data_IF_130563847896
#
_entry.id   IF_130563847896
#
_cell.length_a   1.000
_cell.length_b   1.000
_cell.length_c   1.000
_cell.angle_alpha   90.00
_cell.angle_beta   90.00
_cell.angle_gamma   90.00
#
_symmetry.space_group_name_H-M   'P 1'
#
loop_
_entity.id
_entity.type
_entity.pdbx_description
1 polymer ?
#
# COMPACT_ATOMS: atom_id res chain seq x y z
N UNK A 1 44.43 8.19 1.09
CA UNK A 1 43.27 9.20 0.88
C UNK A 1 41.98 8.85 0.05
N UNK A 2 41.90 7.92 -1.12
CA UNK A 2 40.88 7.24 -1.59
C UNK A 2 39.78 6.57 -1.08
N UNK A 3 39.56 6.33 -0.11
CA UNK A 3 38.77 5.47 0.77
C UNK A 3 37.67 6.51 1.36
N UNK A 4 37.58 7.16 1.70
CA UNK A 4 36.60 8.09 2.48
C UNK A 4 35.77 9.13 0.95
N UNK A 5 36.29 9.01 0.17
CA UNK A 5 35.63 9.70 -0.79
C UNK A 5 34.46 8.96 -2.18
N UNK A 6 34.89 7.59 -1.95
CA UNK A 6 33.58 6.02 -1.90
C UNK A 6 32.82 5.68 -1.14
N UNK A 7 33.51 6.51 -0.48
CA UNK A 7 31.92 5.93 0.54
C UNK A 7 31.32 7.10 0.52
N UNK A 8 31.38 8.61 0.84
CA UNK A 8 30.91 9.35 0.49
C UNK A 8 30.02 9.46 -0.51
N UNK A 9 30.65 9.21 -1.84
CA UNK A 9 29.63 9.31 -2.93
C UNK A 9 28.72 7.95 -2.78
N UNK A 10 28.73 6.44 -2.29
CA UNK A 10 28.43 5.39 -1.95
C UNK A 10 26.73 5.81 -1.34
N UNK A 11 27.30 6.76 -0.18
CA UNK A 11 26.53 7.44 0.94
C UNK A 11 25.72 7.91 0.11
N UNK A 12 25.81 9.57 -0.41
CA UNK A 12 24.76 10.06 -1.70
C UNK A 12 24.14 9.37 -2.32
N UNK A 13 24.68 8.28 -2.98
CA UNK A 13 24.09 7.94 -4.23
C UNK A 13 22.80 7.13 -3.70
N UNK A 14 23.14 6.52 -1.91
CA UNK A 14 22.14 5.98 -1.35
C UNK A 14 20.85 6.71 -0.99
N UNK A 15 20.94 7.65 -0.84
CA UNK A 15 20.56 8.71 -0.26
C UNK A 15 19.55 9.12 -1.39
N UNK A 16 20.20 9.43 -2.42
CA UNK A 16 19.42 10.35 -3.80
C UNK A 16 18.39 8.88 -4.17
N UNK A 17 18.64 7.47 -4.01
CA UNK A 17 18.10 6.62 -4.81
C UNK A 17 16.77 6.45 -3.62
N UNK A 18 17.08 6.81 -2.89
CA UNK A 18 15.59 6.70 -1.99
C UNK A 18 14.66 7.69 -1.45
N UNK A 19 15.58 8.78 -1.69
CA UNK A 19 14.44 10.20 -2.22
C UNK A 19 14.03 9.97 -3.43
N UNK A 20 14.10 9.68 -5.00
CA UNK A 20 13.65 9.74 -5.36
C UNK A 20 12.48 8.60 -5.82
N UNK A 21 12.96 7.64 -4.63
CA UNK A 21 11.86 6.45 -4.99
C UNK A 21 10.86 6.87 -4.25
N UNK A 22 10.94 7.55 -3.00
CA UNK A 22 9.67 7.98 -2.26
C UNK A 22 9.07 9.08 -3.11
N UNK A 23 9.63 9.84 -3.78
CA UNK A 23 9.15 11.10 -4.99
C UNK A 23 8.35 10.25 -6.02
N UNK A 24 8.89 9.16 -6.46
CA UNK A 24 7.76 8.32 -7.19
C UNK A 24 6.61 8.10 -6.83
N UNK A 25 6.81 7.10 -5.70
CA UNK A 25 5.34 6.84 -4.57
C UNK A 25 4.61 8.06 -4.39
N UNK A 26 4.93 9.24 -4.11
CA UNK A 26 4.34 10.31 -3.73
C UNK A 26 3.38 10.91 -4.83
N UNK A 27 4.05 10.76 -6.16
CA UNK A 27 3.82 11.49 -7.54
C UNK A 27 2.60 10.37 -8.51
N UNK A 28 2.99 9.32 -7.40
CA UNK A 28 2.42 7.88 -8.28
C UNK A 28 0.77 8.20 -7.59
N UNK A 29 0.85 8.15 -6.17
CA UNK A 29 -0.51 8.61 -5.16
C UNK A 29 -1.30 10.15 -5.80
N UNK A 30 -0.46 11.05 -6.27
CA UNK A 30 -1.31 12.17 -6.79
C UNK A 30 -1.92 11.66 -7.94
N UNK A 31 -1.03 11.14 -8.31
CA UNK A 31 -1.71 10.99 -10.04
C UNK A 31 -3.19 10.03 -10.04
N UNK A 32 -2.73 8.94 -8.84
CA UNK A 32 -4.09 8.36 -8.24
C UNK A 32 -4.95 9.13 -7.85
N UNK A 33 -4.65 9.66 -7.20
CA UNK A 33 -6.01 10.69 -6.56
C UNK A 33 -6.54 11.45 -7.54
N UNK A 34 -5.74 12.09 -8.59
CA UNK A 34 -6.42 12.71 -9.62
C UNK A 34 -7.17 11.81 -10.63
N UNK A 35 -6.74 10.71 -11.24
CA UNK A 35 -7.04 10.41 -11.90
C UNK A 35 -8.60 9.30 -11.84
N UNK A 36 -8.25 9.28 -10.14
CA UNK A 36 -9.95 8.62 -9.66
C UNK A 36 -10.82 9.65 -8.78
N UNK A 37 -10.55 10.92 -9.38
CA UNK A 37 -11.37 12.16 -8.30
C UNK A 37 -12.96 12.14 -8.71
N UNK A 38 -12.89 11.71 -10.18
CA UNK A 38 -14.62 11.65 -10.61
C UNK A 38 -15.15 10.53 -10.83
N UNK A 39 -14.30 9.43 -9.96
CA UNK A 39 -15.13 7.94 -10.49
C UNK A 39 -15.79 7.24 -9.19
N UNK A 40 -16.30 8.52 -8.38
CA UNK A 40 -17.51 7.97 -7.43
C UNK A 40 -17.82 9.59 -6.44
N UNK A 41 -18.83 8.84 -5.72
CA UNK A 41 -19.49 9.43 -4.72
C UNK A 41 -18.75 9.33 -3.37
N UNK A 42 -18.15 10.36 -2.87
CA UNK A 42 -17.32 10.32 -1.53
C UNK A 42 -18.14 10.18 -0.79
N UNK A 43 -18.71 8.68 0.04
CA UNK A 43 -19.16 9.00 1.17
C UNK A 43 -19.26 9.63 2.23
N UNK A 44 -19.77 9.67 3.06
CA UNK A 44 -20.07 10.89 4.09
C UNK A 44 -18.82 10.97 5.12
N UNK A 45 -17.80 12.20 5.55
CA UNK A 45 -16.54 11.80 6.31
C UNK A 45 -16.65 11.13 7.28
N UNK A 46 -17.67 10.94 7.87
CA UNK A 46 -17.57 9.94 9.18
C UNK A 46 -17.47 8.60 9.10
N UNK A 47 -17.74 8.15 7.60
CA UNK A 47 -17.73 6.57 7.00
C UNK A 47 -16.20 6.51 7.23
N UNK A 48 -15.45 7.80 6.26
CA UNK A 48 -14.24 7.52 5.90
C UNK A 48 -13.20 7.52 6.96
N UNK A 49 -13.64 8.62 7.83
CA UNK A 49 -13.28 8.51 9.10
C UNK A 49 -12.95 7.10 9.98
N UNK A 50 -13.94 6.61 10.16
CA UNK A 50 -14.12 5.77 10.82
C UNK A 50 -13.15 4.14 10.17
N UNK A 51 -13.81 4.27 8.97
CA UNK A 51 -12.73 3.00 8.35
C UNK A 51 -11.34 3.60 8.18
N UNK A 52 -10.72 4.51 8.41
CA UNK A 52 -9.26 5.28 8.38
C UNK A 52 -8.84 4.47 9.66
N UNK A 53 -9.59 5.12 10.78
CA UNK A 53 -9.63 4.71 12.44
C UNK A 53 -9.22 3.06 11.98
N UNK A 54 -10.19 2.43 12.12
CA UNK A 54 -10.34 1.03 11.96
C UNK A 54 -8.96 0.10 11.36
N UNK A 55 -8.65 1.06 9.95
CA UNK A 55 -7.39 0.45 9.49
C UNK A 55 -5.71 0.61 9.95
N UNK A 56 -5.96 2.08 10.78
CA UNK A 56 -5.16 2.45 11.21
C UNK A 56 -4.69 1.52 12.54
N UNK A 57 -5.59 1.06 13.09
CA UNK A 57 -5.68 0.22 14.45
C UNK A 57 -5.53 -1.31 14.30
N UNK A 58 -6.26 -1.69 13.02
CA UNK A 58 -5.92 -3.04 12.46
C UNK A 58 -4.31 -3.06 12.07
N UNK A 59 -3.62 -1.85 11.37
CA UNK A 59 -2.36 -1.93 10.82
C UNK A 59 -1.17 -2.33 12.30
N UNK A 60 -2.11 -1.52 13.49
CA UNK A 60 -1.37 -2.31 14.70
C UNK A 60 -0.97 -3.58 15.16
N UNK A 61 -1.96 -4.12 14.52
CA UNK A 61 -2.30 -5.88 14.57
C UNK A 61 -1.72 -6.90 14.03
N UNK A 62 -0.87 -6.78 14.04
CA UNK A 62 0.01 -7.72 12.66
C UNK A 62 0.00 -9.40 13.43
N UNK A 63 -0.63 -10.45 12.51
CA UNK A 63 -0.54 -11.29 13.14
C UNK A 63 0.36 -12.55 12.34
N UNK A 64 1.07 -13.10 13.26
CA UNK A 64 2.62 -14.39 12.43
C UNK A 64 1.31 -15.22 12.08
N UNK A 65 1.66 -15.62 10.82
CA UNK A 65 0.62 -17.01 9.80
C UNK A 65 1.54 -17.64 9.93
N UNK A 66 3.47 -17.38 9.86
CA UNK A 66 4.35 -18.70 10.08
C UNK A 66 5.26 -17.70 10.83
N UNK A 67 6.34 -18.93 10.61
CA UNK A 67 7.71 -18.52 11.81
C UNK A 67 8.37 -17.18 11.25
N UNK A 68 7.71 -16.49 9.90
CA UNK A 68 8.53 -15.98 8.71
C UNK A 68 7.77 -15.39 7.70
N UNK A 69 6.36 -15.54 8.11
CA UNK A 69 5.17 -14.61 7.74
C UNK A 69 4.43 -13.80 8.43
N UNK A 70 4.23 -12.54 8.40
CA UNK A 70 2.94 -11.74 9.34
C UNK A 70 2.46 -11.59 7.75
N UNK A 71 0.76 -11.80 8.34
CA UNK A 71 -0.13 -11.08 7.25
C UNK A 71 -0.62 -9.41 8.29
N UNK A 72 -0.64 -8.53 7.75
CA UNK A 72 -1.28 -7.54 8.35
C UNK A 72 -2.58 -7.68 8.45
N UNK A 73 -3.60 -7.14 9.29
CA UNK A 73 -4.61 -7.05 9.74
C UNK A 73 -5.49 -5.78 8.60
N UNK A 74 -5.11 -4.99 8.98
CA UNK A 74 -5.08 -3.50 7.70
C UNK A 74 -6.01 -4.01 6.86
N UNK A 75 -5.47 -5.18 6.12
CA UNK A 75 -6.00 -5.26 4.78
C UNK A 75 -7.48 -5.28 4.61
N UNK A 76 -8.10 -5.65 5.74
CA UNK A 76 -9.76 -6.19 5.48
C UNK A 76 -10.10 -5.27 5.68
N UNK A 77 -10.24 -3.70 6.53
CA UNK A 77 -10.47 -2.16 6.07
C UNK A 77 -10.57 -1.80 4.84
N UNK A 78 -8.81 -1.82 4.28
CA UNK A 78 -8.71 -1.46 2.88
C UNK A 78 -9.33 -2.35 1.78
N UNK A 79 -9.62 -3.42 1.65
CA UNK A 79 -10.37 -4.19 1.07
C UNK A 79 -11.97 -4.07 0.72
N UNK A 80 -12.61 -3.70 1.82
CA UNK A 80 -13.94 -3.49 2.26
C UNK A 80 -13.92 -1.75 1.41
N UNK A 81 -13.19 -0.62 2.36
CA UNK A 81 -13.59 0.77 1.42
C UNK A 81 -13.29 0.33 -0.35
N UNK A 82 -12.14 -0.51 -0.79
CA UNK A 82 -12.44 -0.31 -2.37
C UNK A 82 -13.67 -0.70 -2.74
N UNK A 83 -14.09 -1.62 -2.25
CA UNK A 83 -15.28 -2.86 -2.46
C UNK A 83 -16.55 -1.84 -2.41
N UNK A 84 -16.28 -1.62 -1.36
CA UNK A 84 -17.76 -0.70 -1.17
C UNK A 84 -17.56 0.86 -1.34
N UNK A 85 -16.84 1.33 -1.70
CA UNK A 85 -16.56 2.88 -1.81
C UNK A 85 -15.67 3.17 -3.00
N UNK A 86 -15.07 2.23 -3.11
CA UNK A 86 -14.07 2.23 -5.25
C UNK A 86 -12.73 2.82 -4.79
N UNK A 87 -12.14 2.73 -5.83
CA UNK A 87 -10.34 3.23 -5.67
C UNK A 87 -10.43 4.56 -5.25
N UNK A 88 -10.92 5.52 -5.33
CA UNK A 88 -10.61 6.60 -4.85
C UNK A 88 -10.76 6.76 -3.36
N UNK A 89 -11.95 6.27 -2.70
CA UNK A 89 -12.47 6.56 -1.40
C UNK A 89 -11.34 5.53 -0.45
N UNK A 90 -10.75 4.13 -1.11
CA UNK A 90 -10.03 3.21 -0.47
C UNK A 90 -8.45 4.27 -0.64
N UNK A 91 -8.43 5.14 -1.70
CA UNK A 91 -6.63 5.96 -1.50
C UNK A 91 -6.71 6.89 -0.42
N UNK A 92 -7.65 7.57 0.23
CA UNK A 92 -8.03 8.19 0.78
C UNK A 92 -8.53 7.86 2.26
N UNK A 93 -8.67 6.60 2.78
CA UNK A 93 -8.69 6.01 3.56
C UNK A 93 -7.53 5.32 4.05
N UNK A 94 -6.65 4.77 2.67
CA UNK A 94 -5.35 4.14 2.80
C UNK A 94 -4.14 5.20 3.60
N UNK A 95 -4.90 6.70 3.13
CA UNK A 95 -3.61 7.67 3.00
C UNK A 95 -3.97 8.31 4.33
N UNK A 96 -5.20 8.65 5.23
CA UNK A 96 -5.69 8.55 6.66
C UNK A 96 -5.25 8.06 7.57
N UNK A 97 -5.41 6.43 7.28
CA UNK A 97 -4.36 5.03 7.95
C UNK A 97 -2.85 5.60 8.38
N UNK A 98 -2.15 5.87 7.36
CA UNK A 98 -1.18 5.70 7.43
C UNK A 98 -0.47 7.29 8.01
N UNK A 99 -1.38 8.18 7.97
CA UNK A 99 -0.73 9.25 8.69
C UNK A 99 -1.11 8.77 10.23
N UNK A 100 -1.74 8.29 10.88
CA UNK A 100 -1.19 7.87 12.26
C UNK A 100 -0.31 7.24 12.63
N UNK A 101 0.67 6.86 12.00
CA UNK A 101 2.09 6.61 12.15
C UNK A 101 3.25 7.24 12.21
N UNK A 102 2.96 8.54 12.40
CA UNK A 102 3.71 9.90 12.18
C UNK A 102 5.19 9.37 13.48
N UNK A 103 5.84 8.25 13.97
CA UNK A 103 6.98 8.51 14.52
C UNK A 103 8.29 8.26 14.09
N UNK A 104 9.00 8.67 14.66
CA UNK A 104 10.61 8.44 14.35
C UNK A 104 10.49 6.79 14.26
N UNK A 105 11.10 6.42 12.97
CA UNK A 105 11.76 7.42 11.88
C UNK A 105 11.30 7.34 10.60
N UNK A 106 11.22 8.87 10.49
CA UNK A 106 9.88 9.97 9.49
C UNK A 106 10.47 9.35 8.14
N UNK A 107 11.70 8.60 7.50
CA UNK A 107 11.79 8.09 6.48
C UNK A 107 10.94 6.66 6.00
N UNK A 108 10.71 6.35 6.94
CA UNK A 108 9.79 5.15 6.89
C UNK A 108 8.29 5.42 6.46
N UNK A 109 7.77 6.00 7.40
CA UNK A 109 6.80 7.02 7.21
C UNK A 109 6.09 7.54 6.01
N UNK A 110 7.17 8.25 5.35
CA UNK A 110 7.25 8.84 4.00
C UNK A 110 7.46 8.26 2.92
N UNK A 111 7.81 6.54 3.27
CA UNK A 111 7.96 5.58 2.29
C UNK A 111 6.28 4.97 2.16
N UNK A 112 6.19 4.70 3.09
CA UNK A 112 5.14 3.50 3.54
C UNK A 112 3.38 4.15 3.46
N UNK A 113 3.42 5.26 3.38
CA UNK A 113 1.93 6.19 3.88
C UNK A 113 1.36 6.24 2.06
N UNK A 114 2.69 6.58 1.32
CA UNK A 114 1.91 6.35 -0.23
C UNK A 114 2.24 5.11 -0.66
N UNK A 115 2.71 3.99 -0.25
CA UNK A 115 2.31 2.72 -0.60
C UNK A 115 1.10 2.57 -0.04
N UNK A 116 0.90 2.22 0.53
CA UNK A 116 -0.78 1.89 1.49
C UNK A 116 -1.69 2.70 0.79
N UNK A 117 -1.99 4.10 1.01
CA UNK A 117 -2.50 4.72 -0.25
C UNK A 117 -2.45 4.16 -1.29
N UNK A 118 -1.74 3.84 -2.49
CA UNK A 118 -1.61 3.13 -3.41
C UNK A 118 -1.96 1.57 -3.70
N UNK A 119 -1.98 1.09 -2.32
CA UNK A 119 -2.20 -0.08 -2.72
C UNK A 119 -3.89 -0.79 -2.20
N UNK A 120 -4.53 0.53 -1.32
CA UNK A 120 -6.09 0.83 -1.63
C UNK A 120 -6.65 0.58 -2.35
N UNK A 121 -6.21 1.95 -3.40
CA UNK A 121 -6.23 2.20 -4.84
C UNK A 121 -6.51 1.07 -5.69
N UNK A 122 -5.39 0.49 -5.61
CA UNK A 122 -4.88 -0.51 -6.90
C UNK A 122 -6.23 -1.81 -5.95
N UNK A 123 -6.48 -1.78 -5.64
CA UNK A 123 -7.25 -3.30 -4.91
C UNK A 123 -9.09 -2.31 -5.13
N UNK A 124 -9.40 -1.21 -5.03
CA UNK A 124 -10.45 -0.37 -5.42
C UNK A 124 -10.85 -0.71 -7.13
N UNK A 125 -9.34 -0.22 -8.07
CA UNK A 125 -9.70 -0.32 -8.97
C UNK A 125 -10.07 -1.53 -9.63
N UNK A 126 -8.96 -2.85 -9.28
CA UNK A 126 -9.43 -4.13 -9.06
C UNK A 126 -10.62 -4.84 -9.30
N UNK A 127 -11.61 -4.11 -8.37
CA UNK A 127 -12.83 -4.27 -7.62
C UNK A 127 -13.50 -3.79 -8.72
N UNK A 128 -13.32 -2.42 -8.88
CA UNK A 128 -14.13 -2.22 -10.27
C UNK A 128 -14.18 -2.33 -11.81
N UNK A 129 -12.98 -2.68 -11.77
CA UNK A 129 -12.76 -3.68 -13.25
C UNK A 129 -13.40 -4.83 -13.14
N UNK A 130 -13.66 -5.71 -12.05
CA UNK A 130 -14.52 -7.25 -12.35
C UNK A 130 -15.38 -6.48 -12.11
N UNK A 131 -16.64 -5.86 -11.51
CA UNK A 131 -17.39 -5.67 -10.62
C UNK A 131 -17.79 -3.84 -10.45
N UNK A 132 -18.42 -3.38 -12.06
CA UNK A 132 -19.09 -2.03 -11.76
C UNK A 132 -19.57 -1.79 -10.86
N UNK A 133 -19.40 -0.86 -9.74
CA UNK A 133 -21.05 -0.10 -8.92
C UNK A 133 -22.14 -0.25 -9.48
N UNK A 134 -23.14 -1.02 -8.86
CA UNK A 134 -24.46 -1.07 -9.38
C UNK A 134 -25.30 -1.37 -8.19
N UNK A 135 -26.21 -0.48 -8.12
CA UNK A 135 -27.29 -0.17 -7.37
C UNK A 135 -27.69 -2.09 -6.34
N UNK A 136 -27.60 -2.87 -7.14
CA UNK A 136 -28.17 -4.18 -7.08
C UNK A 136 -27.11 -5.17 -7.23
N UNK A 137 -26.06 -4.89 -6.48
CA UNK A 137 -24.66 -5.84 -6.85
C UNK A 137 -25.33 -7.49 -6.62
N UNK A 138 -25.48 -8.24 -6.90
CA UNK A 138 -25.58 -9.69 -6.61
C UNK A 138 -24.49 -10.38 -5.83
N UNK A 139 -24.61 -11.25 -4.86
CA UNK A 139 -23.63 -11.99 -3.83
C UNK A 139 -22.76 -12.23 -4.79
N UNK A 140 -22.36 -12.95 -6.17
CA UNK A 140 -21.43 -13.35 -6.75
C UNK A 140 -20.88 -12.01 -7.42
N UNK A 141 -21.13 -11.19 -7.68
CA UNK A 141 -20.41 -9.97 -8.35
C UNK A 141 -19.43 -9.46 -6.49
N UNK A 142 -20.13 -9.16 -5.59
CA UNK A 142 -19.82 -8.73 -4.38
C UNK A 142 -18.22 -9.76 -4.18
N UNK A 143 -18.56 -11.12 -4.19
CA UNK A 143 -17.85 -12.05 -3.92
C UNK A 143 -16.65 -11.75 -4.95
N UNK A 144 -16.58 -11.60 -6.10
CA UNK A 144 -15.76 -11.49 -7.31
C UNK A 144 -14.69 -10.40 -7.29
N UNK A 145 -15.76 -9.27 -6.63
CA UNK A 145 -14.81 -7.84 -6.86
C UNK A 145 -13.66 -7.99 -5.11
N UNK A 146 -14.36 -8.88 -4.02
CA UNK A 146 -13.76 -8.90 -3.10
C UNK A 146 -12.16 -9.48 -3.20
N UNK A 147 -12.45 -10.88 -3.94
CA UNK A 147 -11.80 -11.56 -4.33
C UNK A 147 -10.46 -10.61 -5.55
N UNK A 148 -10.85 -10.55 -6.57
CA UNK A 148 -10.08 -9.32 -7.02
C UNK A 148 -9.38 -8.18 -6.32
N UNK A 149 -9.70 -7.55 -5.31
CA UNK A 149 -9.49 -6.64 -4.98
C UNK A 149 -8.47 -7.03 -4.15
N UNK A 150 -8.31 -8.40 -2.99
CA UNK A 150 -7.84 -9.05 -2.50
C UNK A 150 -6.13 -9.61 -2.98
N UNK A 151 -6.35 -10.01 -4.12
CA UNK A 151 -5.65 -10.41 -4.73
C UNK A 151 -4.60 -9.20 -5.26
N UNK A 152 -4.92 -8.14 -5.67
CA UNK A 152 -4.78 -7.13 -6.00
C UNK A 152 -3.62 -6.03 -4.88
N UNK A 153 -4.51 -6.25 -3.88
CA UNK A 153 -3.66 -5.55 -2.62
C UNK A 153 -2.73 -6.70 -1.94
N UNK A 154 -2.58 -8.04 -2.41
CA UNK A 154 -1.50 -8.22 -1.80
C UNK A 154 -0.63 -8.64 -2.92
N UNK A 155 -0.64 -8.38 -4.11
CA UNK A 155 0.12 -8.26 -5.01
C UNK A 155 0.82 -6.89 -5.04
N UNK A 156 0.18 -6.13 -4.75
CA UNK A 156 0.67 -4.41 -4.64
C UNK A 156 1.68 -3.97 -3.45
N UNK A 157 1.30 -4.23 -2.44
CA UNK A 157 1.81 -4.39 -1.38
C UNK A 157 3.68 -5.44 -1.22
N UNK A 158 3.21 -6.78 -1.70
CA UNK A 158 4.18 -7.13 -2.18
C UNK A 158 5.21 -6.79 -3.46
N UNK A 159 5.00 -6.08 -4.15
CA UNK A 159 5.88 -5.55 -5.39
C UNK A 159 6.24 -4.11 -4.63
N UNK A 160 5.39 -3.38 -4.07
CA UNK A 160 6.03 -2.13 -3.29
C UNK A 160 7.12 -2.31 -2.33
N UNK A 161 6.73 -3.57 -1.36
CA UNK A 161 7.65 -3.76 -0.43
C UNK A 161 9.35 -4.46 -1.12
N UNK A 162 8.89 -5.47 -2.46
CA UNK A 162 10.33 -5.88 -3.07
C UNK A 162 10.92 -4.64 -3.52
N UNK A 163 9.85 -3.94 -3.88
CA UNK A 163 10.56 -1.91 -4.55
C UNK A 163 11.22 -1.49 -3.82
N UNK A 164 10.79 -1.33 -2.12
CA UNK A 164 11.44 -0.70 -1.31
C UNK A 164 12.51 -0.90 -0.73
N UNK A 165 12.36 -2.61 -0.58
CA UNK A 165 13.71 -3.47 -0.02
C UNK A 165 14.73 -3.42 -1.12
N UNK A 166 14.79 -3.71 -2.71
CA UNK A 166 15.64 -3.30 -3.92
C UNK A 166 16.63 -2.13 -3.91
N UNK A 167 15.69 -1.17 -3.72
CA UNK A 167 15.95 0.60 -3.61
C UNK A 167 16.78 1.13 -2.35
N UNK A 168 16.68 0.54 -0.98
CA UNK A 168 17.18 0.28 0.08
C UNK A 168 18.65 -0.58 0.32
N UNK A 169 18.92 -1.12 -0.91
CA UNK A 169 20.30 -2.25 -1.00
C UNK A 169 20.37 -2.71 0.31
N UNK A 170 19.66 -2.68 1.32
CA UNK A 170 19.74 -3.71 2.45
C UNK A 170 19.61 -5.56 2.68
N UNK A 171 19.89 -5.57 1.37
CA UNK A 171 20.01 -7.10 1.11
C UNK A 171 19.47 -7.96 -0.20
N UNK A 172 19.87 -8.83 -0.82
CA UNK A 172 20.01 -9.29 -2.03
C UNK A 172 18.26 -9.69 -1.66
N UNK A 173 17.43 -9.14 -2.91
CA UNK A 173 16.35 -9.36 -3.30
C UNK A 173 16.26 -11.46 -4.14
N UNK A 174 16.98 -11.63 -4.29
CA UNK A 174 17.31 -13.25 -3.90
C UNK A 174 17.22 -13.61 -2.69
N UNK A 175 17.58 -13.76 -1.72
CA UNK A 175 17.78 -13.95 -0.08
C UNK A 175 16.29 -14.13 0.14
N UNK A 176 15.36 -13.11 -0.20
CA UNK A 176 13.96 -12.57 0.25
C UNK A 176 12.97 -14.08 -0.48
N UNK A 177 13.54 -14.10 -1.97
CA UNK A 177 13.20 -15.10 -3.08
C UNK A 177 13.50 -16.46 -2.41
N UNK A 178 14.45 -16.46 -1.76
CA UNK A 178 15.01 -17.67 -1.42
C UNK A 178 14.42 -18.17 -0.06
N UNK A 179 14.08 -17.20 0.95
CA UNK A 179 13.74 -17.79 2.46
C UNK A 179 11.55 -18.00 1.86
N UNK A 180 11.05 -17.68 0.86
CA UNK A 180 9.75 -18.10 0.62
C UNK A 180 9.51 -19.17 -0.26
N UNK A 181 10.99 -19.82 -1.17
CA UNK A 181 10.96 -20.89 -1.67
C UNK A 181 12.25 -21.83 -1.16
N UNK A 182 11.91 -22.78 -0.10
CA UNK A 182 12.49 -23.48 0.66
C UNK A 182 12.12 -24.54 -0.23
N UNK A 183 12.27 -25.00 -1.87
CA UNK A 183 12.83 -26.34 -2.25
C UNK A 183 13.54 -26.53 -2.69
#
# INVERSE_FOLDING_TARGET
MGDKSRDFVRFLRANLTIYAWTFLLWLSAAIAAIAFADTGSMPSLWIVAGLALLAALAERQSVPLTQNTEASVAFLPFVFSAVAFGPFTALIVGAIAGLGDFRRPYLRWAVYLPIRALTAAIAGAAATAVAPPSDHAAFGQILLATLAASGANLGADLFFNLGTQAVRRAGSPVALLRTLAPL
#
